data_IF_826376188523
#
_entry.id   IF_826376188523
#
_cell.length_a   1.000
_cell.length_b   1.000
_cell.length_c   1.000
_cell.angle_alpha   90.00
_cell.angle_beta   90.00
_cell.angle_gamma   90.00
#
_symmetry.space_group_name_H-M   'P 1'
#
loop_
_entity.id
_entity.type
_entity.pdbx_description
1 polymer ?
#
# COMPACT_ATOMS: atom_id res chain seq x y z
N UNK A 1 -9.91 4.64 -16.90
CA UNK A 1 -9.26 5.13 -15.93
C UNK A 1 -8.24 4.29 -15.56
N UNK A 2 -7.24 5.18 -15.29
CA UNK A 2 -5.73 4.82 -14.82
C UNK A 2 -6.11 4.99 -13.53
N UNK A 3 -5.11 4.16 -12.74
CA UNK A 3 -5.19 4.29 -11.73
C UNK A 3 -3.54 4.13 -11.68
N UNK A 4 -3.45 5.37 -10.43
CA UNK A 4 -1.97 5.44 -9.68
C UNK A 4 -0.93 4.20 -9.70
N UNK A 5 0.10 3.95 -9.46
CA UNK A 5 0.87 2.93 -9.04
C UNK A 5 0.50 2.86 -7.17
N UNK A 6 0.48 3.65 -6.74
CA UNK A 6 0.19 3.92 -5.19
C UNK A 6 -1.03 3.24 -5.09
N UNK A 7 -2.26 3.46 -5.72
CA UNK A 7 -3.32 2.65 -5.32
C UNK A 7 -3.78 1.12 -5.81
N UNK A 8 -2.61 0.81 -6.56
CA UNK A 8 -2.59 -0.33 -6.95
C UNK A 8 -1.84 -0.99 -6.01
N UNK A 9 -0.77 -0.60 -5.17
CA UNK A 9 0.20 -1.37 -4.40
C UNK A 9 -1.00 -1.17 -3.23
N UNK A 10 -1.71 -0.27 -2.91
CA UNK A 10 -2.41 -0.61 -1.79
C UNK A 10 -3.79 -1.42 -1.65
N UNK A 11 -4.14 -1.80 -2.82
CA UNK A 11 -5.12 -2.60 -3.17
C UNK A 11 -5.18 -4.37 -3.06
N UNK A 12 -3.52 -4.07 -3.47
CA UNK A 12 -2.77 -5.62 -3.52
C UNK A 12 -1.98 -5.81 -2.03
N UNK A 13 -2.13 -5.01 -1.50
CA UNK A 13 -1.44 -4.99 0.23
C UNK A 13 -2.86 -5.19 0.66
N UNK A 14 -4.16 -4.75 0.84
CA UNK A 14 -5.34 -4.49 1.44
C UNK A 14 -5.79 -6.23 1.18
N UNK A 15 -5.39 -6.30 -0.34
CA UNK A 15 -5.78 -8.30 -0.45
C UNK A 15 -5.27 -9.18 0.11
N UNK A 16 -4.02 -8.80 0.53
CA UNK A 16 -2.96 -9.75 0.89
C UNK A 16 -3.35 -9.73 2.30
N UNK A 17 -3.40 -9.02 2.98
CA UNK A 17 -3.20 -9.62 4.49
C UNK A 17 -4.82 -9.80 4.68
N UNK A 18 -6.17 -9.69 4.08
CA UNK A 18 -7.45 -9.93 4.13
C UNK A 18 -7.75 -8.55 5.00
N UNK A 19 -7.74 -7.19 4.52
CA UNK A 19 -8.13 -6.37 5.69
C UNK A 19 -9.06 -5.40 4.36
N UNK A 20 -10.48 -4.11 5.04
CA UNK A 20 -11.05 -3.53 4.49
C UNK A 20 -10.49 -1.90 5.11
N UNK A 21 -9.55 -1.98 5.98
CA UNK A 21 -9.22 -1.14 6.46
C UNK A 21 -7.65 -0.57 6.20
N UNK A 22 -7.36 0.95 5.41
CA UNK A 22 -6.21 1.32 4.79
C UNK A 22 -5.60 1.52 6.49
N UNK A 23 -5.68 1.83 7.33
CA UNK A 23 -4.67 1.90 8.69
C UNK A 23 -4.35 0.96 8.91
N UNK A 24 -4.87 -0.50 8.44
CA UNK A 24 -4.04 -1.47 8.84
C UNK A 24 -2.46 -1.89 8.31
N UNK A 25 -2.53 -1.09 7.00
CA UNK A 25 -1.02 -1.04 5.77
C UNK A 25 -0.01 -0.08 6.29
N UNK A 26 -0.23 0.38 7.52
CA UNK A 26 0.52 1.70 8.80
C UNK A 26 1.92 0.81 8.79
N UNK A 27 3.14 1.14 8.65
CA UNK A 27 3.91 0.39 8.65
C UNK A 27 4.51 -0.89 7.49
N UNK A 28 3.83 -1.22 6.69
CA UNK A 28 3.92 -2.60 6.35
C UNK A 28 4.98 -2.43 4.72
N UNK A 29 5.92 -3.57 5.15
CA UNK A 29 6.38 -3.43 3.86
C UNK A 29 6.38 -5.07 2.55
N UNK A 30 6.35 -4.33 1.75
CA UNK A 30 5.92 -5.63 0.93
C UNK A 30 6.01 -5.78 -0.72
N UNK A 31 6.49 -6.74 -1.55
CA UNK A 31 6.99 -6.58 -2.57
C UNK A 31 5.84 -6.54 -3.70
N UNK A 32 6.20 -5.81 -4.87
CA UNK A 32 4.96 -5.30 -5.99
C UNK A 32 5.84 -5.23 -7.07
N UNK A 33 5.43 -6.05 -7.87
CA UNK A 33 6.06 -6.27 -9.25
C UNK A 33 7.75 -6.37 -9.38
N UNK A 34 8.67 -6.78 -8.39
CA UNK A 34 9.86 -7.66 -8.27
C UNK A 34 10.47 -6.22 -7.99
N UNK A 35 9.47 -5.04 -7.33
CA UNK A 35 10.26 -3.98 -6.39
C UNK A 35 9.61 -3.92 -4.79
N UNK A 36 9.97 -3.60 -3.87
CA UNK A 36 9.74 -3.08 -2.95
C UNK A 36 9.45 -2.46 -2.16
N UNK A 37 8.14 -2.01 -1.32
CA UNK A 37 7.62 -0.50 -0.94
C UNK A 37 7.49 -0.06 0.49
N UNK A 38 7.80 0.53 0.51
CA UNK A 38 7.04 0.56 2.54
C UNK A 38 5.48 1.44 2.27
N UNK A 39 4.49 1.28 3.13
CA UNK A 39 3.41 1.91 3.16
C UNK A 39 3.12 2.62 4.90
N UNK A 40 3.04 3.78 4.79
CA UNK A 40 2.43 4.77 5.62
C UNK A 40 1.16 5.47 5.78
N UNK A 41 0.75 5.56 6.57
CA UNK A 41 -0.83 6.02 7.11
C UNK A 41 -0.85 6.60 8.01
N UNK A 42 -1.14 8.13 7.76
CA UNK A 42 -1.20 9.04 8.63
C UNK A 42 -2.67 10.25 8.82
N UNK A 43 -3.24 9.40 9.52
CA UNK A 43 -4.63 10.00 9.43
C UNK A 43 -5.66 9.34 7.93
N UNK A 44 -5.69 10.47 7.08
CA UNK A 44 -6.21 10.29 5.98
C UNK A 44 -5.23 10.10 4.89
N UNK A 45 -4.02 10.53 5.03
CA UNK A 45 -3.03 10.47 3.96
C UNK A 45 -1.96 9.34 3.81
N UNK A 46 -2.27 8.10 2.94
CA UNK A 46 -0.82 7.31 2.37
C UNK A 46 -0.53 7.26 1.69
N UNK A 47 0.48 7.21 2.58
CA UNK A 47 2.05 7.13 1.55
C UNK A 47 2.35 5.54 0.82
N UNK A 48 3.04 6.09 -0.41
CA UNK A 48 3.60 4.60 -0.69
C UNK A 48 5.05 4.75 -1.15
N UNK A 49 6.45 4.17 -0.56
CA UNK A 49 7.94 4.88 -0.67
C UNK A 49 8.48 4.03 -1.07
N UNK A 50 9.06 3.29 -2.16
CA UNK A 50 10.31 2.42 -2.91
C UNK A 50 11.31 3.05 -1.82
N UNK A 51 11.42 1.24 -1.83
CA UNK A 51 12.77 1.18 -0.62
C UNK A 51 14.16 1.05 -1.56
#
# INVERSE_FOLDING_TARGET
MNESMESKIIKYAMRKIGTKRVSALDGMTLEYENKWYNIYVDGNNVTVEEV
#
